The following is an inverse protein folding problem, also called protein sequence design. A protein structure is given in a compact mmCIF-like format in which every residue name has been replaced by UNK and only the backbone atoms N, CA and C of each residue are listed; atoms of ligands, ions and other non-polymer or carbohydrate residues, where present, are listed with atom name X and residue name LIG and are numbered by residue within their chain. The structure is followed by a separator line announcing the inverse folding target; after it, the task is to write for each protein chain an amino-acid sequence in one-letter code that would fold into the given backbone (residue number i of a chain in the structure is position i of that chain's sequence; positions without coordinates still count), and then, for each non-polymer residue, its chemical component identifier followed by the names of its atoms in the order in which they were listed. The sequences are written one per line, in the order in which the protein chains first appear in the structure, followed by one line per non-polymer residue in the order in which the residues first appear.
data_IF_316534796399
#
_entry.id   IF_316534796399
#
_cell.length_a   1.000
_cell.length_b   1.000
_cell.length_c   1.000
_cell.angle_alpha   90.00
_cell.angle_beta   90.00
_cell.angle_gamma   90.00
#
_symmetry.space_group_name_H-M   'P 1'
#
loop_
_entity.id
_entity.type
_entity.pdbx_description
1 polymer ?
#
# COMPACT_ATOMS: atom_id res chain seq x y z
N UNK A 1 -13.44 13.86 -11.35
CA UNK A 1 -14.37 12.64 -11.36
C UNK A 1 -14.03 11.49 -10.47
N UNK A 2 -13.65 11.88 -9.61
CA UNK A 2 -13.58 10.70 -8.08
C UNK A 2 -15.05 11.65 -7.24
N UNK A 3 -15.81 12.45 -7.34
CA UNK A 3 -16.56 12.91 -6.76
C UNK A 3 -18.32 12.54 -6.98
N UNK A 4 -18.19 12.15 -8.28
CA UNK A 4 -19.40 11.03 -8.25
C UNK A 4 -18.99 9.57 -7.63
N UNK A 5 -18.03 9.01 -7.76
CA UNK A 5 -18.03 7.82 -7.02
C UNK A 5 -18.19 7.98 -5.79
N UNK A 6 -17.60 8.78 -4.82
CA UNK A 6 -17.24 9.14 -3.44
C UNK A 6 -19.09 9.52 -2.90
N UNK A 7 -19.95 10.03 -3.37
CA UNK A 7 -21.14 10.31 -3.21
C UNK A 7 -22.22 9.16 -3.48
N UNK A 8 -22.03 8.30 -4.72
CA UNK A 8 -22.84 7.24 -4.78
C UNK A 8 -22.44 6.12 -3.82
N UNK A 9 -21.09 6.10 -3.40
CA UNK A 9 -20.54 4.69 -2.41
C UNK A 9 -21.19 5.27 -1.21
N UNK A 10 -21.09 6.79 -0.99
CA UNK A 10 -21.62 7.08 -0.01
C UNK A 10 -23.12 7.50 0.19
N UNK A 11 -24.08 6.96 -0.63
CA UNK A 11 -25.68 6.94 -0.38
C UNK A 11 -26.09 8.17 -0.95
N UNK A 12 -25.63 9.02 -1.37
CA UNK A 12 -25.79 10.44 -1.27
C UNK A 12 -26.04 11.10 -2.81
N UNK A 13 -25.95 10.14 -3.69
CA UNK A 13 -26.53 10.14 -5.15
C UNK A 13 -26.82 8.44 -5.52
N UNK A 14 -28.29 8.46 -6.06
CA UNK A 14 -28.38 7.16 -6.82
C UNK A 14 -27.85 6.97 -7.91
N UNK A 15 -27.28 5.31 -7.81
CA UNK A 15 -26.89 4.95 -8.80
C UNK A 15 -28.17 4.53 -9.86
N UNK A 16 -27.89 4.90 -11.36
CA UNK A 16 -28.52 4.68 -12.55
C UNK A 16 -27.56 4.34 -13.73
N UNK A 17 -28.38 3.43 -14.49
CA UNK A 17 -27.66 2.49 -15.19
C UNK A 17 -28.45 3.32 -16.75
N UNK A 18 -27.95 3.26 -17.75
CA UNK A 18 -28.56 3.93 -19.23
C UNK A 18 -29.28 2.69 -19.47
N UNK A 19 -28.82 1.64 -19.48
CA UNK A 19 -28.65 0.05 -20.28
C UNK A 19 -28.53 -1.12 -19.31
N UNK A 20 -28.41 -2.27 -19.15
CA UNK A 20 -27.86 -3.75 -18.66
C UNK A 20 -26.61 -4.03 -18.88
N UNK A 21 -26.03 -3.25 -20.11
CA UNK A 21 -25.12 -3.64 -21.11
C UNK A 21 -24.40 -2.61 -19.95
N UNK A 22 -24.16 -0.87 -20.02
CA UNK A 22 -23.42 -0.35 -18.95
C UNK A 22 -23.36 -0.60 -18.04
N UNK A 23 -24.28 -0.92 -17.01
CA UNK A 23 -24.21 -1.76 -15.58
C UNK A 23 -23.38 -3.25 -15.73
N UNK A 24 -22.92 -3.82 -16.32
CA UNK A 24 -22.39 -5.30 -16.66
C UNK A 24 -20.82 -4.29 -16.47
N UNK A 25 -20.72 -3.33 -17.11
CA UNK A 25 -19.56 -2.58 -16.84
C UNK A 25 -19.06 -1.45 -16.11
N UNK A 26 -19.89 -0.87 -15.38
CA UNK A 26 -19.56 0.18 -14.53
C UNK A 26 -20.06 -0.53 -13.35
N UNK A 27 -20.65 -1.70 -12.98
CA UNK A 27 -21.40 -1.51 -11.41
C UNK A 27 -20.27 -1.46 -10.75
N UNK A 28 -19.09 -2.49 -10.86
CA UNK A 28 -18.02 -2.07 -10.04
C UNK A 28 -17.16 -1.31 -9.30
N UNK A 29 -17.82 0.33 -10.53
CA UNK A 29 -17.37 1.09 -9.80
C UNK A 29 -18.59 2.29 -10.13
N UNK A 30 -19.79 1.76 -9.41
CA UNK A 30 -21.01 2.28 -9.01
C UNK A 30 -21.35 3.50 -10.52
N UNK A 31 -21.07 2.81 -11.77
CA UNK A 31 -21.52 4.16 -12.39
C UNK A 31 -20.24 5.01 -13.56
N UNK A 32 -19.35 4.76 -12.47
CA UNK A 32 -18.38 6.33 -13.15
C UNK A 32 -16.90 5.23 -13.80
N UNK A 33 -16.78 5.00 -14.92
CA UNK A 33 -15.60 4.54 -15.64
C UNK A 33 -14.70 4.92 -14.82
N UNK A 34 -13.35 4.57 -14.47
CA UNK A 34 -12.18 4.68 -13.93
C UNK A 34 -11.02 4.41 -14.58
N UNK A 35 -11.46 2.74 -15.08
CA UNK A 35 -10.15 2.03 -15.67
C UNK A 35 -10.47 2.12 -16.92
N UNK A 36 -9.00 1.90 -17.58
CA UNK A 36 -8.81 2.15 -19.37
C UNK A 36 -10.07 1.02 -19.70
N UNK A 37 -9.45 -0.27 -19.36
CA UNK A 37 -10.66 -1.70 -19.94
C UNK A 37 -12.15 -1.10 -19.23
N UNK A 38 -12.30 -0.45 -18.94
CA UNK A 38 -13.97 -0.36 -18.68
C UNK A 38 -13.93 0.52 -19.51
N UNK A 39 -13.70 1.97 -19.80
CA UNK A 39 -13.48 2.86 -21.00
C UNK A 39 -14.01 1.69 -22.65
N UNK A 40 -12.64 1.17 -22.92
CA UNK A 40 -12.85 -0.11 -24.22
C UNK A 40 -13.97 -0.56 -24.01
N UNK A 41 -14.49 -1.01 -23.10
CA UNK A 41 -15.16 -2.32 -22.94
C UNK A 41 -16.35 -1.55 -23.48
N UNK A 42 -16.78 0.18 -22.82
CA UNK A 42 -18.00 0.69 -22.78
C UNK A 42 -18.23 1.17 -24.15
N UNK A 43 -16.97 1.11 -24.83
CA UNK A 43 -16.70 1.54 -26.44
C UNK A 43 -17.37 0.29 -27.46
N UNK A 44 -17.29 -0.55 -26.96
CA UNK A 44 -17.73 -1.94 -27.89
C UNK A 44 -19.64 -2.11 -27.32
N UNK A 45 -19.77 -2.07 -25.97
CA UNK A 45 -21.28 -1.99 -25.86
C UNK A 45 -21.92 -1.52 -25.99
N UNK A 46 -21.33 0.02 -25.90
CA UNK A 46 -22.31 0.89 -25.67
C UNK A 46 -22.47 1.74 -27.40
N UNK A 47 -21.43 1.91 -28.09
CA UNK A 47 -21.18 2.09 -29.41
C UNK A 47 -21.02 1.60 -30.70
N UNK A 48 -20.86 -0.37 -29.47
CA UNK A 48 -20.78 -0.54 -31.02
C UNK A 48 -19.32 -1.34 -31.81
N UNK A 49 -18.19 -1.08 -31.25
CA UNK A 49 -17.62 -0.81 -31.39
C UNK A 49 -16.53 -2.43 -32.12
N UNK A 50 -15.91 -3.00 -32.90
CA UNK A 50 -15.52 -4.30 -32.87
C UNK A 50 -14.24 -3.92 -32.49
N UNK A 51 -13.46 -5.44 -31.74
CA UNK A 51 -12.37 -5.55 -30.77
C UNK A 51 -11.27 -4.90 -31.51
N UNK A 52 -11.43 -4.75 -32.85
CA UNK A 52 -9.88 -3.81 -33.48
C UNK A 52 -9.91 -2.23 -33.22
N UNK A 53 -11.20 -2.11 -33.33
CA UNK A 53 -11.35 -0.64 -33.00
C UNK A 53 -11.18 0.18 -31.68
N UNK A 54 -11.83 -0.92 -31.07
CA UNK A 54 -11.52 -0.60 -29.33
C UNK A 54 -10.20 -0.67 -29.12
N UNK A 55 -9.35 -1.88 -29.35
CA UNK A 55 -7.88 -1.41 -29.61
C UNK A 55 -7.04 -0.54 -30.13
N UNK A 56 -7.78 0.30 -31.24
CA UNK A 56 -7.04 1.70 -31.84
C UNK A 56 -7.42 2.45 -30.71
N UNK A 57 -9.36 2.44 -30.24
CA UNK A 57 -9.28 3.88 -29.42
C UNK A 57 -8.14 3.90 -28.12
N UNK A 58 -7.97 2.35 -27.47
CA UNK A 58 -6.84 2.34 -26.54
C UNK A 58 -5.68 3.15 -27.01
N UNK A 59 -5.33 2.97 -28.34
CA UNK A 59 -3.90 3.37 -28.62
C UNK A 59 -4.12 4.72 -28.78
N UNK A 60 -4.82 5.49 -29.13
CA UNK A 60 -5.55 6.79 -29.51
C UNK A 60 -5.61 7.06 -28.03
N UNK A 61 -5.78 6.73 -27.13
CA UNK A 61 -6.63 8.01 -25.52
C UNK A 61 -4.68 7.83 -25.35
N UNK A 62 -3.71 6.50 -25.72
CA UNK A 62 -2.17 6.86 -24.65
C UNK A 62 -1.76 7.74 -25.48
N UNK A 63 -1.96 7.90 -26.60
CA UNK A 63 -1.15 9.27 -27.33
C UNK A 63 -1.80 10.96 -27.50
N UNK A 64 -3.20 10.39 -26.68
CA UNK A 64 -4.19 11.71 -27.36
C UNK A 64 -3.07 13.20 -26.59
N UNK A 65 -2.57 13.18 -26.16
CA UNK A 65 -1.76 14.53 -25.48
C UNK A 65 -1.04 14.82 -26.95
N UNK A 66 -0.26 13.91 -27.71
CA UNK A 66 0.55 14.13 -28.51
C UNK A 66 0.09 14.31 -30.33
N UNK A 67 -1.14 13.85 -30.67
CA UNK A 67 -1.25 13.84 -32.01
C UNK A 67 -2.95 14.34 -32.27
N UNK A 68 -3.76 14.46 -31.06
CA UNK A 68 -4.88 14.36 -31.01
C UNK A 68 -5.88 13.71 -31.38
N UNK A 69 -5.55 12.16 -32.29
CA UNK A 69 -6.55 11.16 -32.81
C UNK A 69 -7.56 10.83 -32.76
N UNK A 70 -8.01 10.90 -31.40
CA UNK A 70 -8.53 10.49 -30.32
C UNK A 70 -10.39 11.34 -31.17
N UNK A 71 -10.08 12.34 -31.34
CA UNK A 71 -11.54 13.47 -31.85
C UNK A 71 -11.99 12.46 -33.10
N UNK A 72 -10.64 11.46 -34.28
CA UNK A 72 -11.62 11.02 -34.97
C UNK A 72 -12.43 9.45 -34.69
N UNK A 73 -12.61 9.54 -33.02
CA UNK A 73 -13.35 8.23 -33.21
C UNK A 73 -14.82 9.05 -32.02
N UNK A 74 -14.52 10.51 -32.30
CA UNK A 74 -15.95 10.70 -31.51
C UNK A 74 -17.30 10.76 -31.91
N UNK A 75 -17.43 10.93 -33.47
CA UNK A 75 -18.31 11.10 -34.53
C UNK A 75 -18.91 9.01 -33.83
N UNK A 76 -17.83 8.22 -34.44
CA UNK A 76 -18.42 7.31 -34.50
C UNK A 76 -18.89 6.99 -32.98
N UNK A 77 -18.48 7.01 -32.34
CA UNK A 77 -18.93 6.86 -30.71
C UNK A 77 -20.19 7.08 -30.41
N UNK A 78 -20.48 8.38 -30.67
CA UNK A 78 -21.46 9.37 -30.05
C UNK A 78 -22.62 8.86 -31.35
N UNK A 79 -22.09 8.65 -32.49
CA UNK A 79 -23.31 7.96 -33.23
C UNK A 79 -23.65 6.62 -33.03
N UNK A 80 -22.76 5.94 -32.86
CA UNK A 80 -23.10 4.52 -32.24
C UNK A 80 -24.02 4.16 -31.01
N UNK A 81 -23.47 5.16 -30.05
CA UNK A 81 -24.57 5.68 -28.87
C UNK A 81 -26.37 5.72 -29.19
N UNK A 82 -26.21 6.86 -30.08
CA UNK A 82 -27.16 7.33 -30.45
C UNK A 82 -28.04 6.26 -30.99
N UNK A 83 -27.67 5.32 -32.01
CA UNK A 83 -28.54 4.19 -33.03
C UNK A 83 -28.92 3.19 -32.12
N UNK A 84 -28.19 3.04 -30.79
CA UNK A 84 -28.72 2.03 -29.53
C UNK A 84 -29.54 2.37 -28.72
N UNK A 85 -29.94 4.25 -28.81
CA UNK A 85 -30.90 3.99 -27.92
C UNK A 85 -30.47 5.19 -26.49
N UNK A 86 -29.23 5.33 -26.86
CA UNK A 86 -28.26 6.40 -25.42
C UNK A 86 -29.05 8.09 -25.90
N UNK A 87 -29.46 8.52 -25.07
CA UNK A 87 -29.10 10.15 -25.09
C UNK A 87 -27.95 10.74 -25.59
N UNK A 88 -27.98 11.63 -26.49
CA UNK A 88 -27.01 12.48 -26.55
C UNK A 88 -26.34 12.90 -25.47
N UNK A 89 -26.56 13.35 -24.39
CA UNK A 89 -25.81 14.12 -23.37
C UNK A 89 -25.03 13.12 -22.30
N UNK A 90 -25.53 12.09 -22.32
CA UNK A 90 -24.74 10.46 -22.26
C UNK A 90 -23.32 10.44 -23.22
N UNK A 91 -23.80 10.17 -24.40
CA UNK A 91 -22.76 10.03 -25.32
C UNK A 91 -21.67 10.81 -24.96
N UNK A 92 -21.88 12.38 -25.09
CA UNK A 92 -21.07 13.27 -25.06
C UNK A 92 -19.91 13.30 -24.14
N UNK A 93 -20.48 13.04 -22.84
CA UNK A 93 -20.34 12.80 -21.44
C UNK A 93 -19.36 12.02 -21.41
N UNK A 94 -19.54 10.58 -21.94
CA UNK A 94 -18.74 9.57 -21.89
C UNK A 94 -17.18 9.93 -23.10
N UNK A 95 -17.71 10.25 -23.86
CA UNK A 95 -16.30 10.93 -24.90
C UNK A 95 -15.75 12.09 -23.94
N UNK A 96 -15.96 12.91 -23.37
CA UNK A 96 -15.48 13.76 -22.76
C UNK A 96 -14.66 13.29 -21.70
N UNK A 97 -15.20 11.92 -21.26
CA UNK A 97 -14.48 10.69 -19.85
C UNK A 97 -13.03 10.08 -20.51
N UNK A 98 -13.76 9.72 -21.76
CA UNK A 98 -12.73 9.55 -22.83
C UNK A 98 -11.05 10.19 -22.93
N UNK A 99 -12.06 11.30 -23.52
CA UNK A 99 -10.62 12.45 -23.36
C UNK A 99 -9.85 12.96 -22.28
N UNK A 100 -10.47 13.30 -21.15
CA UNK A 100 -10.12 13.45 -19.91
C UNK A 100 -8.65 11.67 -19.54
N UNK A 101 -9.37 10.35 -20.13
CA UNK A 101 -8.26 9.30 -19.55
C UNK A 101 -6.89 9.60 -19.94
N UNK A 102 -6.30 10.15 -20.39
CA UNK A 102 -5.32 10.25 -21.26
C UNK A 102 -4.69 10.98 -20.07
N UNK A 103 -5.45 11.72 -19.19
CA UNK A 103 -4.81 12.29 -17.85
C UNK A 103 -5.35 11.50 -16.29
N UNK A 104 -5.86 10.77 -16.51
CA UNK A 104 -6.46 10.00 -15.04
C UNK A 104 -6.68 8.51 -15.51
N UNK A 105 -6.29 8.09 -16.12
CA UNK A 105 -6.79 6.41 -16.48
C UNK A 105 -5.62 5.56 -16.00
N UNK A 106 -6.16 4.83 -15.12
CA UNK A 106 -5.15 3.55 -14.66
C UNK A 106 -5.63 2.16 -15.14
N UNK A 107 -4.48 1.67 -15.51
CA UNK A 107 -4.77 0.03 -15.99
C UNK A 107 -5.17 -0.48 -14.62
N UNK A 108 -6.47 -1.07 -14.68
CA UNK A 108 -6.90 -2.09 -13.79
C UNK A 108 -6.17 -3.13 -12.82
N UNK A 109 -5.41 -4.18 -14.05
CA UNK A 109 -4.00 -4.99 -13.89
C UNK A 109 -3.45 -4.14 -12.83
N UNK A 110 -2.40 -3.40 -13.34
CA UNK A 110 -1.41 -2.76 -12.41
C UNK A 110 -2.19 -1.91 -11.17
N UNK A 111 -3.63 -1.30 -10.84
CA UNK A 111 -3.99 -1.08 -9.73
C UNK A 111 -4.37 -2.39 -8.86
N UNK A 112 -4.64 -3.56 -9.26
CA UNK A 112 -5.08 -4.81 -8.52
C UNK A 112 -3.87 -5.54 -7.89
N UNK A 113 -2.77 -5.37 -8.98
CA UNK A 113 -1.89 -6.23 -8.18
C UNK A 113 -1.13 -5.39 -7.23
N UNK A 114 -1.27 -4.26 -7.11
CA UNK A 114 -0.79 -3.12 -5.96
C UNK A 114 -1.53 -2.99 -4.42
N UNK A 115 -3.04 -3.35 -5.11
CA UNK A 115 -3.99 -3.25 -3.88
C UNK A 115 -3.84 -4.29 -3.25
N UNK A 116 -3.76 -5.47 -4.16
CA UNK A 116 -3.78 -6.55 -3.10
C UNK A 116 -2.07 -6.21 -2.12
N UNK A 117 -0.86 -5.76 -2.63
CA UNK A 117 -0.17 -6.20 -1.41
C UNK A 117 -0.68 -5.00 -0.41
N UNK A 118 -0.98 -3.58 -0.77
CA UNK A 118 -1.63 -2.67 0.46
C UNK A 118 -2.57 -3.34 1.07
N UNK A 119 -3.68 -4.39 0.36
CA UNK A 119 -4.20 -4.66 1.60
C UNK A 119 -4.07 -6.28 2.65
N UNK A 120 -3.01 -6.98 1.61
CA UNK A 120 -1.88 -7.66 2.81
C UNK A 120 -1.68 -6.99 3.99
N UNK A 121 -0.92 -5.81 3.44
CA UNK A 121 -0.22 -4.94 4.55
C UNK A 121 -1.09 -4.67 5.85
N UNK A 122 -2.11 -4.14 5.56
CA UNK A 122 -3.19 -3.52 6.23
C UNK A 122 -3.80 -4.44 6.85
N UNK A 123 -4.22 -5.92 6.83
CA UNK A 123 -4.61 -7.25 7.22
C UNK A 123 -3.44 -7.67 8.36
N UNK A 124 -2.28 -7.37 7.70
CA UNK A 124 -1.43 -7.84 8.56
C UNK A 124 -0.91 -7.21 9.90
N UNK A 125 -0.88 -5.62 9.73
CA UNK A 125 -1.02 -4.31 10.33
C UNK A 125 -2.61 -4.65 11.40
N UNK A 126 -3.11 -4.99 10.97
CA UNK A 126 -4.96 -5.56 11.62
C UNK A 126 -4.41 -6.29 12.99
N UNK A 127 -4.07 -7.41 12.62
CA UNK A 127 -4.61 -8.52 13.19
C UNK A 127 -2.94 -9.40 13.36
N UNK A 128 -1.87 -8.19 13.57
CA UNK A 128 -0.48 -9.03 13.68
C UNK A 128 0.35 -7.71 13.83
N UNK A 129 -0.06 -6.82 14.59
CA UNK A 129 0.61 -5.31 14.53
C UNK A 129 2.28 -5.59 14.96
N UNK A 130 2.27 -6.58 16.13
CA UNK A 130 3.82 -6.24 16.95
C UNK A 130 4.89 -6.92 15.21
N UNK A 131 4.17 -8.27 14.83
CA UNK A 131 5.05 -9.10 13.66
C UNK A 131 5.21 -7.93 12.30
N UNK A 132 3.98 -7.31 12.13
CA UNK A 132 4.42 -6.17 11.40
C UNK A 132 5.36 -5.08 11.25
N UNK A 133 5.31 -4.37 12.28
CA UNK A 133 6.46 -3.84 13.06
C UNK A 133 7.53 -4.27 13.09
N UNK A 134 7.69 -5.41 13.77
CA UNK A 134 9.03 -5.86 14.25
C UNK A 134 9.37 -6.16 12.76
N UNK A 135 8.69 -6.82 11.37
CA UNK A 135 9.14 -6.96 10.45
C UNK A 135 10.27 -6.06 9.60
N UNK A 136 9.08 -4.71 9.70
CA UNK A 136 9.40 -3.49 8.82
C UNK A 136 10.78 -3.03 9.32
N UNK A 137 10.67 -2.85 11.16
CA UNK A 137 12.04 -2.32 11.51
C UNK A 137 13.66 -3.14 11.46
N UNK A 138 12.91 -4.49 10.79
CA UNK A 138 14.57 -5.30 11.24
C UNK A 138 14.48 -4.95 9.18
N UNK A 139 13.63 -4.36 8.21
CA UNK A 139 14.15 -4.59 6.80
C UNK A 139 14.29 -3.06 6.80
N UNK A 140 14.78 -2.56 7.51
CA UNK A 140 15.59 -1.03 7.16
C UNK A 140 16.96 -1.14 6.77
N UNK A 141 17.24 -0.34 5.99
CA UNK A 141 16.29 0.82 5.77
C UNK A 141 15.63 1.07 4.51
N UNK A 142 14.91 -0.17 4.15
CA UNK A 142 14.30 -0.12 2.85
C UNK A 142 12.64 0.33 3.40
N UNK A 143 11.66 1.10 2.51
CA UNK A 143 10.78 2.01 2.79
C UNK A 143 10.80 3.50 2.86
N UNK A 144 9.63 4.49 2.73
CA UNK A 144 9.88 5.55 3.31
C UNK A 144 9.70 6.20 4.67
N UNK A 145 9.51 5.39 5.29
CA UNK A 145 9.17 5.78 6.89
C UNK A 145 10.44 5.43 7.60
N UNK A 146 10.84 6.38 8.49
CA UNK A 146 11.87 6.47 9.90
C UNK A 146 11.53 5.50 10.84
N UNK A 147 12.44 4.79 11.45
CA UNK A 147 12.28 3.75 12.70
C UNK A 147 11.58 4.63 13.56
N UNK A 148 11.98 6.09 13.94
CA UNK A 148 10.79 6.83 15.19
C UNK A 148 9.44 7.08 14.44
N UNK A 149 9.12 7.39 13.23
CA UNK A 149 7.79 6.74 13.00
C UNK A 149 6.77 5.78 12.86
N UNK A 150 7.88 4.26 12.63
CA UNK A 150 7.14 3.15 13.10
C UNK A 150 6.60 2.84 14.22
N UNK A 151 7.71 3.32 14.72
CA UNK A 151 7.43 3.05 16.82
C UNK A 151 6.29 4.09 17.10
N UNK A 152 6.64 5.08 16.81
CA UNK A 152 4.87 6.11 17.07
C UNK A 152 4.01 5.91 16.41
N UNK A 153 3.51 4.91 15.32
CA UNK A 153 2.87 4.64 14.75
C UNK A 153 2.02 3.08 15.60
N UNK A 154 3.23 2.24 15.74
CA UNK A 154 3.03 1.41 17.01
C UNK A 154 2.31 0.89 17.97
N UNK A 155 2.75 2.26 18.80
CA UNK A 155 2.30 2.96 19.89
C UNK A 155 0.66 3.59 19.52
N UNK A 156 0.21 4.12 18.68
CA UNK A 156 -0.92 4.41 18.25
C UNK A 156 -1.67 3.37 18.03
N UNK A 157 -1.04 2.17 17.49
CA UNK A 157 -1.82 0.96 17.29
C UNK A 157 -1.54 0.16 18.49
N UNK A 158 -1.49 0.80 19.72
CA UNK A 158 -1.38 -0.20 21.10
C UNK A 158 -0.43 -1.21 21.39
N UNK A 159 0.51 -1.31 20.18
CA UNK A 159 2.13 -2.28 20.63
C UNK A 159 2.63 -1.45 21.33
N UNK A 160 2.73 -2.35 22.65
CA UNK A 160 3.89 -1.96 23.37
C UNK A 160 5.29 -2.23 22.54
N UNK A 161 6.21 -0.97 23.41
CA UNK A 161 7.40 -1.15 22.32
C UNK A 161 8.48 -1.19 23.74
N UNK A 162 9.32 -2.39 23.65
CA UNK A 162 9.81 -2.15 24.70
C UNK A 162 11.30 -1.67 24.52
N UNK A 163 12.29 -0.85 25.29
CA UNK A 163 13.66 -0.49 24.86
C UNK A 163 14.83 -1.73 24.76
N UNK A 164 15.72 -1.04 24.12
CA UNK A 164 16.35 -2.16 24.18
C UNK A 164 17.16 -2.80 25.87
N UNK A 165 17.30 -3.87 26.42
CA UNK A 165 17.79 -4.15 27.48
C UNK A 165 19.06 -6.12 26.93
N UNK A 166 19.97 -5.64 27.73
CA UNK A 166 21.03 -6.78 27.87
C UNK A 166 20.67 -7.87 27.99
N UNK A 167 19.53 -8.12 28.75
CA UNK A 167 18.74 -9.26 29.33
C UNK A 167 17.63 -9.74 28.76
N UNK A 168 16.80 -8.71 27.82
CA UNK A 168 15.67 -9.25 26.86
C UNK A 168 15.70 -9.01 25.40
N UNK A 169 16.85 -8.27 24.66
CA UNK A 169 16.77 -8.15 23.74
C UNK A 169 17.79 -9.01 22.65
N UNK A 170 17.55 -9.48 21.42
CA UNK A 170 18.53 -10.25 20.54
C UNK A 170 19.17 -9.25 20.03
N UNK A 171 19.54 -9.67 18.76
CA UNK A 171 20.59 -8.82 17.70
C UNK A 171 19.70 -7.86 16.89
N UNK A 172 18.33 -9.03 16.44
CA UNK A 172 17.68 -8.02 15.92
C UNK A 172 16.40 -7.15 17.02
N UNK A 173 15.31 -6.78 16.52
CA UNK A 173 13.85 -6.70 16.64
C UNK A 173 13.12 -8.33 16.62
N UNK A 174 12.85 -8.30 18.25
CA UNK A 174 11.67 -9.66 18.16
C UNK A 174 10.25 -8.99 18.99
N UNK A 175 9.80 -10.14 18.07
CA UNK A 175 8.16 -10.15 19.13
C UNK A 175 8.13 -11.01 20.32
N UNK A 176 7.96 -10.54 21.29
CA UNK A 176 7.76 -10.76 22.58
C UNK A 176 6.45 -11.35 23.19
N UNK A 177 6.29 -12.52 23.69
CA UNK A 177 4.40 -12.38 24.17
C UNK A 177 4.57 -11.95 26.06
N UNK A 178 3.73 -11.48 26.11
CA UNK A 178 3.75 -11.09 27.55
C UNK A 178 2.32 -11.29 27.88
N UNK A 179 1.74 -11.99 28.61
CA UNK A 179 0.66 -12.25 28.95
C UNK A 179 -0.48 -12.94 28.34
N UNK A 180 0.23 -13.10 26.93
CA UNK A 180 -0.74 -13.52 25.78
C UNK A 180 -0.38 -12.80 24.76
N UNK A 181 0.11 -11.51 25.08
CA UNK A 181 -0.07 -9.84 24.00
C UNK A 181 1.30 -10.46 23.58
N UNK A 182 0.97 -10.09 22.16
CA UNK A 182 2.27 -10.02 21.23
C UNK A 182 2.80 -8.15 21.49
N UNK A 183 4.29 -8.16 21.48
CA UNK A 183 4.69 -6.93 21.66
C UNK A 183 5.95 -6.54 20.94
N UNK A 184 6.76 -5.51 21.07
CA UNK A 184 8.21 -6.11 20.33
C UNK A 184 9.12 -4.87 21.34
N UNK A 185 10.37 -6.21 21.73
CA UNK A 185 11.50 -6.22 21.91
C UNK A 185 12.65 -5.72 21.29
N UNK A 186 12.95 -4.15 21.19
CA UNK A 186 14.14 -3.88 20.50
C UNK A 186 14.93 -4.59 20.63
N UNK A 187 15.71 -4.58 19.46
CA UNK A 187 16.90 -5.36 18.82
C UNK A 187 18.33 -4.54 19.59
N UNK A 188 19.36 -5.01 19.93
CA UNK A 188 21.05 -4.48 20.49
C UNK A 188 21.35 -3.91 18.87
N UNK A 189 20.77 -4.52 17.73
CA UNK A 189 21.75 -3.35 16.79
C UNK A 189 21.67 -1.69 16.99
N UNK A 190 20.29 -1.27 17.74
CA UNK A 190 20.44 0.04 17.86
C UNK A 190 21.11 0.58 18.86
N UNK A 191 22.23 -0.13 19.69
CA UNK A 191 23.11 0.42 20.27
C UNK A 191 24.59 0.89 19.45
N UNK A 192 24.18 2.03 19.17
CA UNK A 192 25.75 2.65 18.73
C UNK A 192 27.00 2.41 19.12
N UNK A 193 27.91 1.85 18.75
CA UNK A 193 29.52 1.83 18.85
C UNK A 193 29.45 0.32 19.48
N UNK A 194 28.17 -0.18 19.58
CA UNK A 194 28.06 -1.58 20.09
C UNK A 194 28.35 -2.64 18.87
N UNK A 195 29.58 -3.05 18.77
CA UNK A 195 30.21 -4.31 17.61
C UNK A 195 28.96 -5.11 17.18
N UNK A 196 29.10 -6.10 16.39
CA UNK A 196 28.47 -7.11 15.98
C UNK A 196 28.48 -8.31 16.80
N UNK A 197 29.97 -8.88 16.86
CA UNK A 197 30.91 -9.94 18.00
C UNK A 197 30.60 -9.32 19.22
N UNK A 198 30.80 -8.04 19.40
CA UNK A 198 30.26 -8.15 21.05
C UNK A 198 28.97 -8.24 21.25
N UNK A 199 27.70 -7.78 20.67
CA UNK A 199 26.56 -7.77 20.88
C UNK A 199 26.17 -9.86 20.90
N UNK A 200 26.88 -10.23 19.52
CA UNK A 200 26.87 -11.80 19.93
C UNK A 200 27.61 -12.61 20.85
N UNK A 201 28.17 -12.24 21.64
CA UNK A 201 28.95 -12.85 22.72
C UNK A 201 27.65 -12.35 24.13
N UNK A 202 27.07 -10.94 24.29
CA UNK A 202 26.43 -11.07 25.22
C UNK A 202 25.38 -11.65 24.90
N UNK A 203 24.49 -11.55 23.57
CA UNK A 203 23.46 -13.11 24.10
C UNK A 203 24.19 -14.29 24.18
N UNK A 204 25.24 -14.79 23.66
CA UNK A 204 25.67 -16.21 24.02
C UNK A 204 25.85 -16.95 25.28
N UNK A 205 26.30 -15.53 26.18
CA UNK A 205 26.90 -15.86 27.17
C UNK A 205 25.58 -15.32 28.26
N UNK A 206 24.77 -14.71 27.86
CA UNK A 206 23.75 -14.51 28.70
C UNK A 206 23.22 -15.82 30.03
N UNK A 207 22.86 -15.46 31.15
CA UNK A 207 22.96 -16.39 31.65
C UNK A 207 20.93 -16.57 31.97
N UNK A 208 20.48 -17.69 32.04
CA UNK A 208 19.20 -18.21 32.33
C UNK A 208 18.36 -17.08 33.11
N UNK A 209 18.82 -16.29 34.35
CA UNK A 209 18.16 -15.49 35.08
C UNK A 209 18.67 -14.34 34.47
N UNK A 210 19.24 -13.88 32.92
CA UNK A 210 20.10 -12.59 33.17
C UNK A 210 20.96 -12.10 33.93
N UNK A 211 22.15 -11.60 33.18
CA UNK A 211 22.92 -10.64 34.10
C UNK A 211 22.26 -9.77 34.96
N UNK A 212 23.09 -9.54 35.97
CA UNK A 212 22.84 -9.46 37.56
C UNK A 212 23.91 -8.57 38.20
N UNK A 213 25.04 -8.63 37.63
CA UNK A 213 25.87 -7.88 37.84
C UNK A 213 27.07 -7.59 36.67
N UNK A 214 27.73 -6.11 36.62
CA UNK A 214 28.36 -5.57 36.18
C UNK A 214 29.53 -6.43 35.20
N UNK A 215 30.11 -7.58 36.28
CA UNK A 215 31.34 -7.63 36.06
C UNK A 215 31.07 -9.30 35.65
N UNK A 216 30.21 -9.53 35.90
CA UNK A 216 29.58 -10.64 34.20
C UNK A 216 29.78 -10.66 32.75
N UNK A 217 29.76 -9.09 32.61
CA UNK A 217 29.44 -8.79 31.34
C UNK A 217 31.20 -8.28 31.04
N UNK A 218 31.91 -7.54 31.88
CA UNK A 218 33.21 -7.13 31.95
C UNK A 218 34.40 -8.50 31.39
N UNK A 219 33.79 -9.46 32.09
CA UNK A 219 34.54 -10.73 31.72
C UNK A 219 34.39 -11.43 30.38
N UNK A 220 33.19 -10.89 29.37
CA UNK A 220 32.79 -11.19 28.23
C UNK A 220 33.66 -10.35 27.14
N UNK A 221 34.76 -9.48 27.50
CA UNK A 221 35.89 -8.65 26.66
C UNK A 221 35.41 -8.00 26.14
N UNK A 222 33.83 -7.39 26.45
CA UNK A 222 33.30 -5.84 26.05
C UNK A 222 34.26 -4.54 26.80
N UNK A 223 34.70 -4.29 25.72
CA UNK A 223 35.67 -2.58 26.12
C UNK A 223 34.67 -2.01 27.26
N UNK A 224 35.06 -0.97 27.32
CA UNK A 224 35.10 0.35 28.25
C UNK A 224 34.09 1.21 27.04
N UNK A 225 34.65 1.54 25.95
CA UNK A 225 33.54 2.39 24.86
C UNK A 225 32.26 2.06 24.36
N UNK A 226 32.38 0.08 24.64
CA UNK A 226 30.94 -0.96 24.23
C UNK A 226 29.73 -0.61 25.99
N UNK A 227 30.82 -0.95 26.71
CA UNK A 227 29.90 -0.25 27.85
C UNK A 227 29.53 1.14 28.04
N UNK A 228 29.94 2.15 27.73
CA UNK A 228 29.46 3.51 27.85
C UNK A 228 28.31 3.20 26.47
N UNK A 229 28.44 2.66 25.63
CA UNK A 229 27.29 2.87 24.60
C UNK A 229 25.87 2.16 25.27
N UNK A 230 26.43 0.32 25.87
CA UNK A 230 25.14 -0.05 26.21
C UNK A 230 24.75 1.28 27.23
N UNK A 231 25.25 1.40 28.48
CA UNK A 231 24.77 2.35 29.57
C UNK A 231 23.83 3.74 28.61
N UNK A 232 24.88 4.58 27.75
CA UNK A 232 24.32 5.69 27.13
C UNK A 232 22.63 5.17 26.08
N UNK A 233 22.51 3.74 25.93
CA UNK A 233 21.51 3.05 25.37
C UNK A 233 20.28 2.59 26.37
N UNK A 234 20.35 3.03 27.80
CA UNK A 234 20.15 2.29 28.97
C UNK A 234 19.28 1.08 28.91
N UNK A 235 20.88 0.02 28.15
CA UNK A 235 20.50 -1.03 27.57
C UNK A 235 20.50 -1.79 29.13
#
# INVERSE_FOLDING_TARGET
MVHPYLKRRDGLEAITYPSKEVESVLSRTLGVPIFQEQVIKLAMVAAGFSGGEADQLRRAMAAWKKNGDLVKFRDKLVSGMLSRGYEVDFAERIFEQICGFGEYGFPESHSASFAVLAYCSAWLKYYYPAEFYTALLNSMPMGFYSASQLIQDARRHKVMVHPVCINASQDEHTVVKINGISQIQLGLKLVRGLSELARKQLIAARPNQGYTQLQQIKHLGINKQQLQALTSANA
#
